data_IF_740077294117
#
_entry.id   IF_740077294117
#
_cell.length_a   1.000
_cell.length_b   1.000
_cell.length_c   1.000
_cell.angle_alpha   90.00
_cell.angle_beta   90.00
_cell.angle_gamma   90.00
#
_symmetry.space_group_name_H-M   'P 1'
#
loop_
_entity.id
_entity.type
_entity.pdbx_description
1 polymer ?
#
# COMPACT_ATOMS: atom_id res chain seq x y z
N UNK A 1 -15.65 2.51 -11.91
CA UNK A 1 -17.13 3.00 -11.71
C UNK A 1 -17.03 4.13 -11.16
N UNK A 2 -16.81 5.43 -12.01
CA UNK A 2 -16.34 6.81 -11.44
C UNK A 2 -16.00 7.09 -9.58
N UNK A 3 -15.58 6.14 -8.83
CA UNK A 3 -15.72 6.59 -7.86
C UNK A 3 -14.16 6.62 -6.90
N UNK A 4 -14.37 7.08 -6.09
CA UNK A 4 -13.04 7.72 -4.76
C UNK A 4 -13.36 6.45 -3.91
N UNK A 5 -12.31 5.99 -4.13
CA UNK A 5 -11.87 4.64 -2.80
C UNK A 5 -11.02 5.48 -1.94
N UNK A 6 -10.91 5.29 -0.47
CA UNK A 6 -10.05 5.22 0.27
C UNK A 6 -9.66 3.53 1.06
N UNK A 7 -8.41 3.77 0.91
CA UNK A 7 -8.00 2.30 2.00
C UNK A 7 -7.39 3.07 3.15
N UNK A 8 -7.67 1.91 4.39
CA UNK A 8 -7.14 2.84 5.43
C UNK A 8 -6.86 1.19 6.45
N UNK A 9 -6.33 1.30 7.60
CA UNK A 9 -6.12 0.22 8.84
C UNK A 9 -7.37 0.51 9.82
N UNK A 10 -7.23 -0.49 10.39
CA UNK A 10 -8.41 -0.54 11.54
C UNK A 10 -8.00 0.57 12.18
N UNK A 11 -9.01 0.21 13.03
CA UNK A 11 -8.41 1.49 14.81
C UNK A 11 -8.62 -0.01 15.81
N UNK A 12 -7.89 -0.48 15.98
CA UNK A 12 -7.72 -1.84 16.46
C UNK A 12 -6.89 -2.73 16.43
N UNK A 13 -6.48 -3.54 17.39
CA UNK A 13 -5.61 -4.45 17.43
C UNK A 13 -5.35 -5.37 15.87
N UNK A 14 -6.66 -4.98 15.42
CA UNK A 14 -6.63 -6.49 14.64
C UNK A 14 -5.69 -6.07 12.65
N UNK A 15 -5.41 -4.50 12.94
CA UNK A 15 -4.66 -4.34 11.75
C UNK A 15 -5.35 -4.55 10.29
N UNK A 16 -6.81 -4.38 10.04
CA UNK A 16 -7.16 -5.15 8.92
C UNK A 16 -7.38 -3.91 8.41
N UNK A 17 -7.61 -4.24 6.75
CA UNK A 17 -7.74 -3.61 5.88
C UNK A 17 -9.39 -2.91 5.78
N UNK A 18 -9.28 -1.45 5.95
CA UNK A 18 -11.11 -0.96 5.84
C UNK A 18 -10.61 -0.31 4.61
N UNK A 19 -11.86 -0.32 3.80
CA UNK A 19 -11.85 0.35 2.13
C UNK A 19 -13.49 1.27 2.71
N UNK A 20 -13.34 2.62 2.58
CA UNK A 20 -14.92 3.20 2.14
C UNK A 20 -15.12 3.76 0.60
N UNK A 21 -15.77 4.27 0.11
CA UNK A 21 -15.94 5.28 -1.66
C UNK A 21 -16.83 6.09 -1.19
N UNK A 22 -16.90 6.84 -2.26
CA UNK A 22 -17.62 8.26 -2.45
C UNK A 22 -18.00 8.17 -4.10
N UNK A 23 -19.02 8.75 -4.28
CA UNK A 23 -19.47 9.05 -5.52
C UNK A 23 -19.29 10.34 -5.80
N UNK A 24 -19.14 11.39 -5.25
CA UNK A 24 -19.03 12.79 -4.91
C UNK A 24 -18.10 13.37 -4.75
N UNK A 25 -17.42 12.53 -3.45
CA UNK A 25 -16.27 13.43 -2.90
C UNK A 25 -16.35 13.93 -1.70
N UNK A 26 -17.55 13.59 -1.10
CA UNK A 26 -18.70 14.40 -0.22
C UNK A 26 -19.12 13.30 0.75
N UNK A 27 -19.75 12.57 0.60
CA UNK A 27 -20.41 11.54 1.05
C UNK A 27 -20.46 10.40 1.27
N UNK A 28 -19.53 9.70 2.03
CA UNK A 28 -18.77 8.36 2.10
C UNK A 28 -19.71 7.65 2.47
N UNK A 29 -19.83 5.96 1.64
CA UNK A 29 -20.16 4.79 2.40
C UNK A 29 -20.10 4.80 3.75
N UNK A 30 -20.69 4.68 4.82
CA UNK A 30 -20.54 4.49 6.50
C UNK A 30 -21.42 3.02 6.57
N UNK A 31 -20.54 2.10 8.07
CA UNK A 31 -19.74 2.05 8.19
C UNK A 31 -18.69 1.77 6.63
N UNK A 32 -17.45 1.98 6.70
CA UNK A 32 -16.44 1.25 6.49
C UNK A 32 -16.83 -0.15 5.99
N UNK A 33 -15.90 -0.93 5.12
CA UNK A 33 -15.91 -2.40 4.95
C UNK A 33 -14.88 -3.09 5.36
N UNK A 34 -14.45 -4.05 6.15
CA UNK A 34 -13.07 -4.33 6.80
C UNK A 34 -13.36 -5.43 5.92
N UNK A 35 -11.84 -5.85 5.87
CA UNK A 35 -11.44 -7.11 5.14
C UNK A 35 -10.34 -7.59 5.92
N UNK A 36 -11.06 -8.57 6.98
CA UNK A 36 -10.28 -9.55 8.10
C UNK A 36 -9.09 -10.47 7.62
N UNK A 37 -9.20 -10.90 6.47
CA UNK A 37 -8.13 -11.95 5.41
C UNK A 37 -6.44 -11.00 5.15
N UNK A 38 -6.76 -9.59 5.16
CA UNK A 38 -6.03 -8.86 4.53
C UNK A 38 -5.52 -7.37 5.93
N UNK A 39 -4.58 -8.69 6.53
CA UNK A 39 -3.81 -7.03 7.44
C UNK A 39 -2.28 -6.38 7.21
N UNK A 40 -1.52 -5.43 7.80
CA UNK A 40 -0.84 -5.04 7.35
C UNK A 40 -0.59 -3.59 8.26
N UNK A 41 0.91 -3.86 8.34
CA UNK A 41 1.47 -2.80 9.68
C UNK A 41 1.77 -1.10 8.50
N UNK A 42 2.14 -0.13 9.60
CA UNK A 42 1.90 1.26 8.77
C UNK A 42 0.50 1.70 7.49
N UNK A 43 0.85 2.69 6.79
CA UNK A 43 -0.34 2.99 6.31
C UNK A 43 -0.49 2.17 4.81
N UNK A 44 -1.30 1.51 4.30
CA UNK A 44 -1.36 1.38 2.54
C UNK A 44 -1.33 2.62 1.73
N UNK A 45 -0.95 1.97 0.42
CA UNK A 45 -1.22 3.04 -0.74
C UNK A 45 -1.94 2.24 -1.81
N UNK A 46 -2.66 3.00 -2.55
CA UNK A 46 -3.61 2.57 -3.52
C UNK A 46 -3.24 3.37 -5.15
N UNK A 47 -3.93 2.90 -6.03
CA UNK A 47 -3.64 3.26 -6.81
C UNK A 47 -4.86 2.42 -8.15
N UNK A 48 -4.95 3.69 -9.50
CA UNK A 48 -5.54 2.61 -10.13
C UNK A 48 -4.65 2.49 -11.35
N UNK A 49 -4.84 0.81 -11.75
CA UNK A 49 -4.46 0.65 -13.15
C UNK A 49 -4.78 -0.27 -14.36
N UNK A 50 -5.09 -0.28 -14.90
CA UNK A 50 -5.71 -1.12 -16.15
C UNK A 50 -6.98 -1.79 -15.45
N UNK A 51 -7.60 -0.72 -15.01
CA UNK A 51 -9.30 -0.34 -14.80
C UNK A 51 -9.39 -1.82 -13.41
N UNK A 52 -8.23 -1.83 -12.82
CA UNK A 52 -8.54 -2.09 -11.49
C UNK A 52 -7.80 -1.36 -10.41
N UNK A 53 -8.39 -1.28 -8.75
CA UNK A 53 -7.30 -0.91 -7.97
C UNK A 53 -6.68 -1.80 -7.44
N UNK A 54 -5.15 -1.46 -7.22
CA UNK A 54 -4.28 -2.49 -6.66
C UNK A 54 -4.18 -1.13 -5.37
N UNK A 55 -3.55 -2.00 -4.13
CA UNK A 55 -3.30 -1.75 -2.62
C UNK A 55 -1.80 -2.45 -2.19
N UNK A 56 -1.13 -1.55 -2.38
CA UNK A 56 0.08 -2.00 -1.73
C UNK A 56 0.61 -1.66 -0.27
N UNK A 57 1.12 -2.81 0.70
CA UNK A 57 1.20 -2.05 1.97
C UNK A 57 2.07 -3.15 2.63
N UNK A 58 2.98 -3.35 3.78
CA UNK A 58 3.92 -3.45 4.70
C UNK A 58 3.34 -5.41 5.15
N UNK A 59 3.76 -5.82 5.38
CA UNK A 59 3.29 -6.95 5.67
C UNK A 59 2.92 -7.30 7.69
N UNK A 60 1.96 -7.73 7.94
CA UNK A 60 1.80 -7.88 9.54
C UNK A 60 2.60 -8.59 10.82
N UNK A 61 4.48 -8.48 9.71
CA UNK A 61 4.64 -9.50 10.87
C UNK A 61 5.96 -8.87 11.04
N UNK A 62 6.96 -9.38 10.97
CA UNK A 62 8.29 -9.23 10.91
C UNK A 62 9.41 -9.42 9.99
N UNK A 63 8.71 -10.14 9.09
CA UNK A 63 9.26 -10.11 7.42
C UNK A 63 9.49 -8.26 6.95
N UNK A 64 8.98 -7.72 7.32
CA UNK A 64 8.92 -6.66 6.55
C UNK A 64 8.56 -6.28 4.84
N UNK A 65 7.58 -7.53 4.70
CA UNK A 65 7.47 -7.91 2.81
C UNK A 65 6.64 -6.92 2.54
N UNK A 66 6.21 -6.65 0.88
CA UNK A 66 5.84 -5.62 0.53
C UNK A 66 4.60 -6.98 0.01
N UNK A 67 3.36 -6.79 0.19
CA UNK A 67 2.34 -7.31 -0.23
C UNK A 67 1.38 -6.64 -1.00
N UNK A 68 0.58 -7.39 -2.01
CA UNK A 68 -0.09 -6.19 -3.26
C UNK A 68 -1.29 -7.40 -3.31
N UNK A 69 -2.36 -6.60 -3.19
CA UNK A 69 -3.96 -7.45 -3.39
C UNK A 69 -4.54 -6.02 -4.58
N UNK A 70 -5.93 -6.66 -5.46
CA UNK A 70 -5.97 -5.78 -6.05
C UNK A 70 -7.97 -5.96 -5.98
N UNK A 71 -8.38 -5.24 -6.86
CA UNK A 71 -9.91 -5.05 -6.98
C UNK A 71 -10.11 -4.70 -8.38
N UNK A 72 -11.40 -4.93 -9.12
CA UNK A 72 -12.20 -4.42 -10.47
C UNK A 72 -12.90 -3.63 -10.26
N UNK A 73 -13.72 -3.85 -8.69
CA UNK A 73 -15.01 -3.38 -8.53
C UNK A 73 -14.88 -2.27 -6.75
N UNK A 74 -13.79 -2.29 -6.18
CA UNK A 74 -13.08 -1.92 -4.71
C UNK A 74 -14.29 -2.46 -4.05
N UNK A 75 -15.08 -3.57 -4.09
CA UNK A 75 -15.55 -4.24 -3.17
C UNK A 75 -15.19 -5.93 -2.93
N UNK A 76 -15.14 -6.16 -3.61
CA UNK A 76 -14.46 -7.91 -3.71
C UNK A 76 -12.58 -7.98 -3.94
N UNK A 77 -12.42 -7.92 -2.62
CA UNK A 77 -10.92 -8.00 -3.08
C UNK A 77 -10.05 -9.10 -3.13
N UNK A 78 -8.85 -9.35 -3.78
CA UNK A 78 -8.37 -10.95 -3.88
C UNK A 78 -7.60 -11.17 -2.27
N UNK A 79 -8.46 -11.78 -2.13
CA UNK A 79 -7.50 -12.72 -0.67
C UNK A 79 -7.22 -14.34 -0.88
N UNK A 80 -6.06 -14.52 -0.12
CA UNK A 80 -5.28 -13.69 0.73
C UNK A 80 -3.83 -12.78 -0.08
N UNK A 81 -3.49 -11.53 0.12
CA UNK A 81 -3.25 -10.62 -0.12
C UNK A 81 -1.50 -11.43 -0.75
N UNK A 82 -1.28 -11.43 -2.02
CA UNK A 82 0.08 -11.87 -2.35
C UNK A 82 1.16 -10.73 -1.84
N UNK A 83 2.39 -11.61 -1.00
CA UNK A 83 3.21 -11.29 -1.23
C UNK A 83 4.74 -11.50 -1.49
N UNK A 84 5.57 -11.01 -1.35
CA UNK A 84 6.95 -10.98 -2.43
C UNK A 84 8.62 -10.69 -2.00
N UNK A 85 7.99 -12.02 -1.22
CA UNK A 85 9.35 -12.39 -0.36
C UNK A 85 10.89 -12.01 -1.39
N UNK A 86 11.76 -11.28 -0.61
CA UNK A 86 12.96 -10.61 -1.64
C UNK A 86 12.65 -9.28 -1.89
N UNK A 87 11.42 -8.12 -1.33
CA UNK A 87 11.36 -7.13 -1.42
C UNK A 87 10.44 -7.11 0.00
N UNK A 88 11.48 -5.92 1.15
CA UNK A 88 11.35 -5.83 2.17
C UNK A 88 11.77 -4.01 2.36
N UNK A 89 10.50 -3.63 3.07
CA UNK A 89 11.12 -1.63 3.52
C UNK A 89 10.77 -1.72 5.27
N UNK A 90 10.93 -0.43 5.44
CA UNK A 90 10.55 0.34 6.15
C UNK A 90 9.30 1.09 6.27
N UNK A 91 8.37 1.73 6.98
CA UNK A 91 7.31 2.68 6.92
C UNK A 91 6.55 2.43 5.86
N UNK A 92 5.60 3.45 5.62
CA UNK A 92 5.13 3.31 4.50
C UNK A 92 4.87 3.45 3.14
N UNK A 93 4.54 2.60 2.06
CA UNK A 93 4.87 2.58 0.39
C UNK A 93 4.02 3.65 -0.10
N UNK A 94 4.86 4.20 -0.82
CA UNK A 94 3.51 4.95 -2.64
C UNK A 94 3.66 4.08 -3.56
N UNK A 95 2.90 4.49 -4.46
CA UNK A 95 2.05 3.94 -5.61
C UNK A 95 1.67 4.47 -6.50
N UNK A 96 2.66 4.82 -7.63
CA UNK A 96 1.81 5.35 -9.17
C UNK A 96 2.11 4.77 -10.16
N UNK A 97 1.61 5.07 -11.42
CA UNK A 97 1.49 4.25 -12.51
C UNK A 97 2.16 5.40 -13.52
N UNK A 98 3.63 4.91 -14.28
CA UNK A 98 3.86 5.30 -15.44
C UNK A 98 4.44 5.13 -16.50
N UNK A 99 4.51 5.36 -17.82
CA UNK A 99 4.25 4.46 -18.84
C UNK A 99 4.17 2.96 -18.49
N UNK A 100 2.70 3.22 -18.40
CA UNK A 100 1.81 2.00 -18.40
C UNK A 100 2.31 0.59 -17.94
N UNK A 101 3.20 0.76 -16.72
CA UNK A 101 3.90 0.16 -15.81
C UNK A 101 3.25 0.78 -13.89
N UNK A 102 2.73 -0.33 -13.15
CA UNK A 102 3.19 0.57 -11.77
C UNK A 102 4.25 0.63 -11.12
N UNK A 103 4.41 1.63 -10.17
CA UNK A 103 5.77 1.45 -9.83
C UNK A 103 5.58 1.97 -8.47
N UNK A 104 6.27 1.03 -7.34
CA UNK A 104 6.16 1.33 -5.62
C UNK A 104 7.62 2.12 -5.41
N UNK A 105 7.35 2.98 -4.09
CA UNK A 105 8.81 3.61 -3.89
C UNK A 105 8.70 3.01 -2.35
N UNK A 106 9.41 2.92 -1.88
CA UNK A 106 9.70 3.03 -0.35
C UNK A 106 10.91 2.84 0.39
N UNK A 107 11.02 2.94 1.31
CA UNK A 107 12.09 2.94 1.99
C UNK A 107 13.20 1.81 2.34
N UNK A 108 14.33 1.96 2.59
CA UNK A 108 14.92 0.86 2.68
C UNK A 108 14.67 0.07 4.01
N UNK A 109 15.52 -1.79 3.87
CA UNK A 109 14.62 -2.21 5.39
C UNK A 109 15.84 -1.87 6.20
N UNK A 110 16.59 -0.86 6.09
CA UNK A 110 17.69 -0.76 7.15
C UNK A 110 18.20 0.82 7.34
N UNK A 111 19.36 1.18 8.23
CA UNK A 111 19.14 2.42 9.21
C UNK A 111 19.80 3.35 7.71
N UNK A 112 20.03 3.07 6.54
CA UNK A 112 20.03 3.86 5.18
C UNK A 112 19.46 5.17 5.05
N UNK A 113 18.23 4.35 4.85
CA UNK A 113 16.87 5.42 4.66
C UNK A 113 16.58 5.24 3.13
N UNK A 114 17.48 5.12 2.50
CA UNK A 114 17.53 4.74 1.37
C UNK A 114 16.12 4.59 0.65
N UNK A 115 15.99 5.46 -0.95
CA UNK A 115 14.90 5.23 -1.68
C UNK A 115 14.86 3.82 -2.62
N UNK A 116 14.21 3.03 -2.22
CA UNK A 116 14.08 2.08 -3.30
C UNK A 116 13.07 1.83 -4.14
N UNK A 117 13.10 1.22 -5.33
CA UNK A 117 11.61 1.21 -6.19
C UNK A 117 11.63 -0.31 -6.83
N UNK A 118 10.13 -0.32 -6.76
CA UNK A 118 10.07 -1.68 -7.54
C UNK A 118 9.19 -1.03 -9.02
N UNK A 119 8.75 -2.43 -9.82
CA UNK A 119 7.87 -2.02 -10.48
C UNK A 119 7.09 -3.45 -11.39
N UNK A 120 5.94 -2.98 -12.01
CA UNK A 120 5.22 -3.88 -12.60
C UNK A 120 4.42 -3.56 -14.16
N UNK A 121 4.32 -4.84 -14.75
CA UNK A 121 4.05 -4.48 -16.35
C UNK A 121 2.61 -5.01 -15.80
N UNK A 122 2.21 -5.58 -15.03
CA UNK A 122 0.62 -6.16 -14.96
C UNK A 122 0.10 -6.02 -13.34
N UNK A 123 0.79 -5.57 -12.50
CA UNK A 123 0.37 -5.35 -11.11
C UNK A 123 0.76 -6.84 -10.01
N UNK A 124 1.33 -8.14 -11.18
CA UNK A 124 1.34 -9.26 -10.45
C UNK A 124 2.93 -10.23 -10.11
N UNK A 125 3.59 -9.21 -11.41
CA UNK A 125 5.04 -9.86 -11.40
C UNK A 125 5.62 -8.36 -11.46
N UNK A 126 6.69 -8.22 -10.17
CA UNK A 126 7.17 -7.29 -9.94
C UNK A 126 8.51 -7.33 -9.49
N UNK A 127 9.46 -6.42 -9.63
CA UNK A 127 10.99 -6.57 -10.12
C UNK A 127 11.60 -6.75 -9.04
N UNK A 128 12.44 -7.65 -8.55
CA UNK A 128 13.22 -8.00 -7.59
C UNK A 128 14.57 -8.51 -7.80
N UNK A 129 15.68 -8.23 -7.21
CA UNK A 129 15.46 -7.38 -6.08
C UNK A 129 14.48 -5.93 -6.58
N UNK A 130 14.41 -5.32 -5.36
CA UNK A 130 14.06 -3.79 -5.65
C UNK A 130 15.27 -2.78 -6.27
N UNK A 131 15.15 -2.00 -6.60
CA UNK A 131 16.14 -1.27 -7.40
C UNK A 131 16.34 0.24 -6.30
N UNK A 132 17.50 0.23 -5.54
CA UNK A 132 18.06 1.26 -4.67
C UNK A 132 18.66 2.57 -5.57
N UNK A 133 18.93 3.42 -4.62
CA UNK A 133 18.94 5.08 -5.11
C UNK A 133 19.83 5.81 -4.05
N UNK A 134 21.45 5.01 -3.58
CA UNK A 134 21.69 5.24 -2.30
C UNK A 134 21.93 7.38 -2.37
N UNK A 135 21.83 7.94 -3.70
CA UNK A 135 21.72 9.30 -3.20
C UNK A 135 20.28 10.07 -3.55
N UNK A 136 19.28 9.23 -3.12
CA UNK A 136 18.11 9.79 -2.43
C UNK A 136 17.59 9.13 -0.82
N UNK A 137 17.65 9.78 -0.08
CA UNK A 137 17.29 9.58 1.77
C UNK A 137 15.63 9.77 1.75
N UNK A 138 15.48 9.00 2.37
CA UNK A 138 13.40 9.07 2.55
C UNK A 138 13.70 9.52 4.44
N UNK A 139 12.69 11.08 4.48
CA UNK A 139 12.35 11.60 5.66
C UNK A 139 11.34 10.98 6.51
N UNK A 140 11.54 11.52 7.61
CA UNK A 140 10.46 10.98 8.80
C UNK A 140 9.33 11.38 8.94
N UNK A 141 8.13 10.89 9.23
CA UNK A 141 6.99 11.88 9.63
C UNK A 141 7.18 11.74 10.84
N UNK A 142 7.60 13.32 11.30
CA UNK A 142 7.98 13.65 12.89
C UNK A 142 6.15 13.40 13.07
N UNK A 143 6.10 12.54 14.13
CA UNK A 143 4.77 12.64 14.81
C UNK A 143 5.08 13.70 15.85
N UNK A 144 4.62 14.96 15.44
CA UNK A 144 4.04 16.37 16.85
C UNK A 144 3.50 15.60 17.21
N UNK A 145 3.93 15.16 18.93
CA UNK A 145 3.02 14.42 19.72
C UNK A 145 2.13 15.84 20.40
N UNK A 146 0.81 15.86 20.22
CA UNK A 146 -0.06 16.77 21.25
C UNK A 146 -0.23 16.39 22.44
N UNK A 147 0.78 16.70 23.12
CA UNK A 147 1.12 16.59 24.60
C UNK A 147 -0.03 17.43 24.98
N UNK A 148 -1.32 16.39 25.96
CA UNK A 148 -2.17 16.90 26.30
C UNK A 148 -1.86 16.82 27.94
#
# INVERSE_FOLDING_TARGET
NNKLYIAFKANDSSNTLYVTSSSDGVNWTTPAKGYPGITFQGSPTMTVFNNKLYIAFKANDSSNTLYVTSSSDGVNWTTPAKGYPGITFQGSPTMTVFNNKLYIAFKANDSSNTLYVTSSSDGVNWTTPAKGYPGIVLGFLKTYGLNN
#
